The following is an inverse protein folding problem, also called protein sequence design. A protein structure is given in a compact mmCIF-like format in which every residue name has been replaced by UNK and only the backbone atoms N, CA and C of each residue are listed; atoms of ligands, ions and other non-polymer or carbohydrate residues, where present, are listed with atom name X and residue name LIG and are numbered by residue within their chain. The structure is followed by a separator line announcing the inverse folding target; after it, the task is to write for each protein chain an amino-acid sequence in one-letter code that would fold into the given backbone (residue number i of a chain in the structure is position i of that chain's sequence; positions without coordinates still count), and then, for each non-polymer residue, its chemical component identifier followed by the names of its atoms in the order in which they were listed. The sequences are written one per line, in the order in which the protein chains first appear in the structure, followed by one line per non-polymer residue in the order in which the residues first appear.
data_IF_478255987267
#
_entry.id   IF_478255987267
#
_cell.length_a   1.000
_cell.length_b   1.000
_cell.length_c   1.000
_cell.angle_alpha   90.00
_cell.angle_beta   90.00
_cell.angle_gamma   90.00
#
_symmetry.space_group_name_H-M   'P 1'
#
loop_
_entity.id
_entity.type
_entity.pdbx_description
1 polymer ?
#
# COMPACT_ATOMS: atom_id res chain seq x y z
N UNK A 1 -12.44 0.43 -2.15
CA UNK A 1 -13.91 0.10 -2.26
C UNK A 1 -14.82 -0.69 -1.37
N UNK A 2 -15.43 0.57 -1.30
CA UNK A 2 -16.95 0.08 0.14
C UNK A 2 -18.06 -0.23 -0.87
N UNK A 3 -18.67 -1.53 -0.13
CA UNK A 3 -19.94 -2.07 -0.74
C UNK A 3 -21.20 -1.33 -0.22
N UNK A 4 -22.24 -1.14 -1.10
CA UNK A 4 -22.95 0.24 -0.81
C UNK A 4 -23.98 -0.73 0.31
N UNK A 5 -23.64 -0.11 2.03
CA UNK A 5 -24.36 -0.08 2.98
C UNK A 5 -24.33 1.43 3.23
N UNK A 6 -25.19 1.93 4.12
CA UNK A 6 -25.44 3.30 5.24
C UNK A 6 -23.75 3.45 6.06
N UNK A 7 -22.86 4.38 5.95
CA UNK A 7 -22.05 4.29 6.66
C UNK A 7 -22.53 3.90 7.96
N UNK A 8 -22.11 2.87 9.06
CA UNK A 8 -22.70 2.67 10.38
C UNK A 8 -21.20 3.43 10.74
N UNK A 9 -21.79 4.02 12.39
CA UNK A 9 -20.47 5.34 12.86
C UNK A 9 -19.43 4.21 13.28
N UNK A 10 -19.63 2.71 13.24
CA UNK A 10 -18.31 2.13 13.80
C UNK A 10 -17.28 1.76 12.43
N UNK A 11 -18.13 1.72 11.08
CA UNK A 11 -17.41 2.02 9.89
C UNK A 11 -16.65 3.12 9.68
N UNK A 12 -17.28 4.19 9.81
CA UNK A 12 -16.60 5.45 9.81
C UNK A 12 -15.87 5.82 10.99
N UNK A 13 -15.49 5.51 12.33
CA UNK A 13 -14.55 5.54 13.34
C UNK A 13 -13.49 4.47 12.54
N UNK A 14 -13.59 3.34 12.41
CA UNK A 14 -12.39 2.47 11.70
C UNK A 14 -11.98 3.36 10.41
N UNK A 15 -12.47 3.93 9.14
CA UNK A 15 -12.05 4.72 8.29
C UNK A 15 -11.35 6.03 9.14
N UNK A 16 -11.55 6.38 9.87
CA UNK A 16 -10.63 7.37 10.74
C UNK A 16 -9.26 6.85 11.48
N UNK A 17 -9.48 6.14 11.91
CA UNK A 17 -8.37 5.21 12.40
C UNK A 17 -7.62 5.03 11.55
N UNK A 18 -8.22 4.48 10.26
CA UNK A 18 -7.05 3.83 9.09
C UNK A 18 -6.43 5.46 8.62
N UNK A 19 -7.11 6.70 8.47
CA UNK A 19 -6.84 7.36 7.92
C UNK A 19 -5.85 8.49 9.31
N UNK A 20 -5.96 8.37 10.29
CA UNK A 20 -5.31 8.55 11.33
C UNK A 20 -3.69 8.39 11.21
N UNK A 21 -3.48 6.63 11.39
CA UNK A 21 -2.54 5.90 10.59
C UNK A 21 -2.18 6.72 9.71
N UNK A 22 -2.82 6.46 8.14
CA UNK A 22 -1.64 7.01 7.31
C UNK A 22 -1.42 8.35 7.61
N UNK A 23 -1.78 9.27 8.06
CA UNK A 23 -1.61 10.67 8.44
C UNK A 23 0.39 10.32 9.30
N UNK A 24 -0.14 9.76 10.13
CA UNK A 24 1.57 9.23 10.89
C UNK A 24 2.71 8.75 10.03
N UNK A 25 2.10 7.80 9.09
CA UNK A 25 3.07 7.21 8.30
C UNK A 25 3.77 8.80 7.09
N UNK A 26 2.64 9.03 6.60
CA UNK A 26 2.75 10.32 5.37
C UNK A 26 3.84 10.95 6.65
N UNK A 27 3.55 11.49 7.69
CA UNK A 27 4.06 12.47 8.80
C UNK A 27 5.88 12.06 8.69
N UNK A 28 5.80 10.63 8.70
CA UNK A 28 7.25 10.06 9.49
C UNK A 28 8.01 10.07 8.16
N UNK A 29 7.00 9.73 6.69
CA UNK A 29 8.04 9.85 5.75
C UNK A 29 8.62 11.26 4.95
N UNK A 30 7.92 12.35 5.85
CA UNK A 30 8.49 13.72 5.78
C UNK A 30 9.65 13.79 6.32
N UNK A 31 10.11 13.50 7.57
CA UNK A 31 11.16 13.16 8.50
C UNK A 31 12.15 12.31 7.85
N UNK A 32 11.86 11.79 7.12
CA UNK A 32 13.05 10.85 6.43
C UNK A 32 13.87 11.48 5.32
N UNK A 33 12.23 12.36 4.83
CA UNK A 33 13.08 13.37 3.51
C UNK A 33 13.49 14.31 4.20
N UNK A 34 13.33 14.95 5.18
CA UNK A 34 14.24 16.35 5.49
C UNK A 34 15.75 15.98 6.06
N UNK A 35 15.67 14.49 6.50
CA UNK A 35 16.97 14.22 6.74
C UNK A 35 17.86 13.92 5.68
N UNK A 36 16.97 13.51 4.84
CA UNK A 36 18.03 12.71 3.56
C UNK A 36 18.34 13.94 2.48
N UNK A 37 17.47 15.32 3.02
CA UNK A 37 17.75 16.92 2.33
C UNK A 37 18.82 17.09 2.78
N UNK A 38 18.93 17.20 4.11
CA UNK A 38 20.41 17.59 4.83
C UNK A 38 21.98 16.63 4.63
N UNK A 39 21.55 15.35 4.03
CA UNK A 39 22.58 14.62 3.89
C UNK A 39 22.97 14.60 2.57
N UNK A 40 21.97 14.50 1.55
CA UNK A 40 22.19 14.41 0.14
C UNK A 40 22.33 16.00 -0.53
N UNK A 41 21.73 16.57 -0.12
CA UNK A 41 21.87 17.82 -1.15
C UNK A 41 21.30 17.68 -2.14
N UNK A 42 20.65 16.88 -2.74
CA UNK A 42 20.50 16.66 -4.43
C UNK A 42 19.04 15.83 -3.88
N UNK A 43 17.94 16.22 -3.59
CA UNK A 43 16.60 15.62 -3.18
C UNK A 43 16.23 14.72 -4.21
N UNK A 44 16.45 15.48 -5.67
CA UNK A 44 16.13 14.45 -6.52
C UNK A 44 15.97 12.92 -6.92
N UNK A 45 17.49 12.75 -6.42
CA UNK A 45 17.69 11.36 -6.48
C UNK A 45 17.44 10.32 -5.48
N UNK A 46 16.80 10.99 -4.57
CA UNK A 46 16.20 10.31 -3.30
C UNK A 46 15.24 9.27 -3.19
N UNK A 47 14.96 7.85 -3.17
CA UNK A 47 13.92 7.07 -3.60
C UNK A 47 12.96 7.63 -2.70
N UNK A 48 12.86 7.97 -1.39
CA UNK A 48 12.12 8.57 -0.35
C UNK A 48 11.05 9.67 -1.15
N UNK A 49 11.80 10.87 -2.10
CA UNK A 49 10.85 11.41 -2.48
C UNK A 49 9.21 10.90 -3.16
N UNK A 50 9.14 9.61 -3.84
CA UNK A 50 8.45 9.29 -4.77
C UNK A 50 7.77 7.86 -3.35
N UNK A 51 8.24 7.44 -2.66
CA UNK A 51 7.73 6.95 -1.35
C UNK A 51 6.74 8.07 -0.74
N UNK A 52 7.41 9.00 -0.54
CA UNK A 52 6.40 10.46 0.39
C UNK A 52 5.31 10.43 -0.53
N UNK A 53 5.61 11.37 -1.71
CA UNK A 53 4.27 11.72 -2.20
C UNK A 53 3.35 10.55 -2.85
N UNK A 54 3.85 9.07 -2.88
CA UNK A 54 2.96 8.00 -3.32
C UNK A 54 2.15 8.03 -1.96
N UNK A 55 2.85 8.18 -0.65
CA UNK A 55 1.84 8.13 0.79
C UNK A 55 0.60 8.81 0.61
N UNK A 56 1.76 10.52 0.58
CA UNK A 56 0.50 11.65 0.32
C UNK A 56 -0.56 11.53 -0.39
N UNK A 57 -0.25 11.02 -1.54
CA UNK A 57 -1.90 10.40 -2.74
C UNK A 57 -2.76 9.92 -1.67
N UNK A 58 -1.87 8.83 -1.33
CA UNK A 58 -2.79 7.62 -0.41
C UNK A 58 -3.71 8.45 0.35
N UNK A 59 -3.27 9.43 1.19
CA UNK A 59 -3.94 10.30 2.36
C UNK A 59 -4.88 11.19 1.78
N UNK A 60 -4.58 11.66 0.45
CA UNK A 60 -5.73 12.33 0.05
C UNK A 60 -6.63 11.68 -0.37
N UNK A 61 -5.84 10.55 -1.14
CA UNK A 61 -7.96 9.41 -1.98
C UNK A 61 -8.31 9.50 -1.00
N UNK A 62 -7.79 9.16 0.70
CA UNK A 62 -8.98 8.40 1.76
C UNK A 62 -9.30 9.54 2.72
N UNK A 63 -8.66 10.96 2.65
CA UNK A 63 -9.73 12.23 2.97
C UNK A 63 -10.46 12.29 2.22
N UNK A 64 -10.65 12.50 1.00
CA UNK A 64 -11.70 12.29 -0.28
C UNK A 64 -12.78 11.18 0.04
N UNK A 65 -12.32 10.61 -0.10
CA UNK A 65 -13.43 9.39 0.50
C UNK A 65 -13.88 9.58 1.65
N UNK A 66 -13.40 9.76 2.40
CA UNK A 66 -14.39 10.46 3.87
C UNK A 66 -14.95 11.48 4.07
N UNK A 67 -14.67 12.16 3.77
CA UNK A 67 -15.32 13.49 3.01
C UNK A 67 -16.56 13.37 2.27
N UNK A 68 -16.65 12.68 1.41
CA UNK A 68 -17.82 12.07 0.37
C UNK A 68 -18.57 11.33 0.97
N UNK A 69 -18.13 10.79 2.45
CA UNK A 69 -18.79 9.57 3.04
C UNK A 69 -19.55 10.47 3.76
N UNK A 70 -18.64 11.62 4.62
CA UNK A 70 -19.72 12.27 5.64
C UNK A 70 -20.26 13.76 5.07
N UNK A 71 -19.89 14.47 4.07
CA UNK A 71 -20.98 15.13 3.70
C UNK A 71 -21.47 15.54 2.70
N UNK A 72 -20.82 14.74 1.46
CA UNK A 72 -21.60 14.82 0.04
C UNK A 72 -23.05 13.73 0.24
N UNK A 73 -23.72 13.00 0.77
CA UNK A 73 -24.55 11.90 0.60
C UNK A 73 -25.27 12.18 -0.73
N UNK A 74 -25.30 12.99 -1.49
CA UNK A 74 -25.91 13.17 -3.14
C UNK A 74 -25.23 13.14 -3.89
N UNK A 75 -23.65 13.04 -4.32
CA UNK A 75 -23.01 13.01 -4.93
C UNK A 75 -23.09 11.80 -5.75
N UNK A 76 -23.23 11.32 -7.31
CA UNK A 76 -23.11 10.17 -8.07
C UNK A 76 -21.84 9.92 -7.67
N UNK A 77 -22.27 8.22 -7.12
CA UNK A 77 -21.58 7.44 -6.65
C UNK A 77 -19.94 7.22 -7.69
N UNK A 78 -20.45 7.22 -9.17
CA UNK A 78 -19.30 7.16 -9.99
C UNK A 78 -18.09 8.14 -9.80
N UNK A 79 -18.32 9.93 -9.70
CA UNK A 79 -17.62 10.77 -9.57
C UNK A 79 -16.75 10.57 -8.11
N UNK A 80 -17.40 10.57 -7.06
CA UNK A 80 -16.73 9.80 -6.02
C UNK A 80 -15.58 8.71 -6.26
N UNK A 81 -15.83 7.81 -7.09
CA UNK A 81 -15.11 6.21 -6.98
C UNK A 81 -14.01 6.81 -8.17
N UNK A 82 -14.58 7.37 -8.90
CA UNK A 82 -13.04 8.07 -10.00
C UNK A 82 -12.25 8.75 -9.74
N UNK A 83 -12.11 9.83 -8.95
CA UNK A 83 -11.37 10.86 -8.55
C UNK A 83 -10.48 10.45 -7.27
N UNK A 84 -11.43 9.49 -6.24
CA UNK A 84 -10.56 8.49 -5.24
C UNK A 84 -9.71 7.61 -5.58
N UNK A 85 -9.65 7.16 -6.81
CA UNK A 85 -9.38 5.99 -7.37
C UNK A 85 -7.87 6.63 -8.26
N UNK A 86 -8.29 7.46 -8.80
CA UNK A 86 -7.00 8.31 -9.48
C UNK A 86 -6.27 8.81 -8.85
N UNK A 87 -6.46 9.29 -7.98
CA UNK A 87 -5.35 9.69 -6.92
C UNK A 87 -4.54 8.52 -6.03
N UNK A 88 -5.37 7.60 -5.55
CA UNK A 88 -4.76 6.33 -5.25
C UNK A 88 -3.76 5.71 -6.30
N UNK A 89 -4.60 5.37 -7.81
CA UNK A 89 -3.30 4.71 -8.65
C UNK A 89 -1.94 5.89 -8.68
N UNK A 90 -2.53 7.03 -8.55
CA UNK A 90 -0.80 8.11 -8.70
C UNK A 90 0.00 7.72 -7.55
N UNK A 91 -0.77 7.43 -6.62
CA UNK A 91 -0.02 6.86 -5.10
C UNK A 91 0.64 5.84 -5.14
N UNK A 92 -0.07 4.81 -6.23
CA UNK A 92 1.23 3.36 -6.09
C UNK A 92 2.33 3.60 -7.38
N UNK A 93 1.99 4.47 -8.44
CA UNK A 93 2.92 4.78 -9.78
C UNK A 93 3.96 5.24 -8.70
N UNK A 94 3.65 6.38 -7.94
CA UNK A 94 5.07 6.92 -7.43
C UNK A 94 5.38 5.85 -6.13
N UNK A 95 5.11 5.40 -5.51
CA UNK A 95 5.38 4.09 -4.37
C UNK A 95 5.97 3.28 -5.05
N UNK A 96 5.66 2.70 -6.63
CA UNK A 96 6.91 1.87 -6.99
C UNK A 96 7.87 2.41 -8.06
N UNK A 97 7.63 3.57 -8.08
CA UNK A 97 8.85 4.59 -8.39
C UNK A 97 10.32 4.80 -7.66
N UNK A 98 9.42 4.85 -6.34
CA UNK A 98 10.46 4.98 -5.29
C UNK A 98 11.00 3.65 -4.44
N UNK A 99 10.29 2.40 -4.53
CA UNK A 99 10.76 0.94 -4.81
C UNK A 99 11.91 0.37 -5.29
N UNK A 100 11.52 0.85 -6.66
CA UNK A 100 12.28 0.34 -7.92
C UNK A 100 13.75 1.21 -7.77
N UNK A 101 13.88 2.73 -7.69
CA UNK A 101 15.28 3.46 -7.12
C UNK A 101 15.71 2.83 -5.93
N UNK A 102 14.85 2.51 -4.83
CA UNK A 102 15.43 1.94 -3.89
C UNK A 102 16.11 0.75 -3.23
N UNK A 103 15.47 -0.27 -4.48
CA UNK A 103 15.65 -1.58 -4.44
C UNK A 103 16.24 -2.27 -5.05
N UNK A 104 16.73 -1.43 -6.37
CA UNK A 104 18.01 -1.56 -7.42
C UNK A 104 19.42 -1.78 -6.55
N UNK A 105 20.07 -1.37 -6.03
CA UNK A 105 21.20 -1.05 -5.05
C UNK A 105 21.10 -2.89 -4.69
N UNK A 106 20.30 -3.35 -3.91
CA UNK A 106 20.13 -4.44 -2.92
C UNK A 106 19.70 -5.38 -4.20
N UNK A 107 18.97 -5.32 -5.25
CA UNK A 107 18.90 -6.24 -6.14
C UNK A 107 20.47 -7.21 -6.76
N UNK A 108 21.21 -6.47 -6.22
CA UNK A 108 22.60 -6.92 -6.85
C UNK A 108 23.51 -7.82 -6.42
N UNK A 109 23.07 -7.93 -4.87
CA UNK A 109 23.40 -8.83 -3.77
C UNK A 109 22.19 -10.23 -3.58
N UNK A 110 21.94 -10.02 -4.71
CA UNK A 110 20.61 -11.21 -4.57
C UNK A 110 21.28 -12.33 -4.52
N UNK A 111 22.24 -12.44 -5.36
CA UNK A 111 23.15 -13.59 -5.81
C UNK A 111 23.48 -14.71 -4.51
N UNK A 112 23.97 -13.26 -3.72
CA UNK A 112 24.87 -13.98 -2.68
C UNK A 112 24.70 -13.42 -1.17
N UNK A 113 23.31 -13.86 -1.58
CA UNK A 113 22.50 -13.58 0.01
C UNK A 113 21.85 -14.69 0.65
N UNK A 114 22.33 -14.74 1.78
CA UNK A 114 22.13 -16.31 2.73
C UNK A 114 20.83 -16.86 2.47
N UNK A 115 19.86 -16.25 2.07
CA UNK A 115 18.55 -16.62 1.93
C UNK A 115 17.81 -16.67 0.52
N UNK A 116 18.86 -16.59 -0.41
CA UNK A 116 18.72 -16.73 -1.80
C UNK A 116 17.16 -17.71 -2.52
N UNK A 117 17.19 -19.28 -1.67
CA UNK A 117 16.38 -19.96 -1.90
C UNK A 117 14.92 -19.38 -1.31
N UNK A 118 14.60 -18.41 -0.19
CA UNK A 118 13.44 -17.69 0.10
C UNK A 118 13.13 -16.56 -0.86
N UNK A 119 13.61 -16.15 -1.26
CA UNK A 119 13.38 -14.82 -2.83
C UNK A 119 13.29 -15.82 -4.37
N UNK A 120 13.68 -16.83 -4.41
CA UNK A 120 13.16 -17.64 -5.58
C UNK A 120 11.68 -18.44 -5.21
N UNK A 121 11.37 -18.82 -3.71
CA UNK A 121 10.02 -19.01 -3.33
C UNK A 121 9.24 -18.41 -4.02
N UNK A 122 9.52 -16.37 -2.80
CA UNK A 122 8.58 -15.48 -3.55
C UNK A 122 8.30 -15.26 -4.95
N UNK A 123 9.59 -14.96 -6.03
CA UNK A 123 9.38 -15.06 -7.44
C UNK A 123 8.59 -15.75 -7.91
N UNK A 124 8.30 -17.28 -8.01
CA UNK A 124 7.82 -18.44 -7.99
C UNK A 124 6.23 -18.18 -7.96
N UNK A 125 6.26 -18.03 -6.52
CA UNK A 125 4.70 -17.70 -5.74
C UNK A 125 3.81 -16.30 -6.22
N UNK A 126 4.64 -15.16 -6.33
CA UNK A 126 4.22 -13.95 -7.11
C UNK A 126 3.52 -14.30 -9.18
N UNK A 127 4.43 -15.24 -9.61
CA UNK A 127 3.82 -15.58 -10.93
C UNK A 127 2.56 -15.90 -10.74
N UNK A 128 2.63 -17.19 -10.15
CA UNK A 128 1.42 -18.08 -9.27
C UNK A 128 0.25 -17.19 -9.14
N UNK A 129 0.09 -16.29 -8.10
CA UNK A 129 -0.91 -15.43 -7.66
C UNK A 129 -1.54 -14.25 -8.30
N UNK A 130 -0.53 -13.74 -9.49
CA UNK A 130 -1.29 -12.82 -10.39
C UNK A 130 -2.31 -14.05 -11.54
N UNK A 131 -1.83 -15.05 -11.92
CA UNK A 131 -2.67 -16.09 -12.65
C UNK A 131 -3.58 -16.38 -12.20
N UNK A 132 -3.65 -16.58 -10.91
CA UNK A 132 -5.01 -17.10 -10.62
C UNK A 132 -5.92 -16.26 -10.71
N UNK A 133 -5.34 -15.01 -9.86
CA UNK A 133 -6.57 -13.61 -9.80
C UNK A 133 -6.79 -13.02 -11.00
N UNK A 134 -6.05 -13.26 -12.09
CA UNK A 134 -6.33 -13.03 -13.96
C UNK A 134 -7.59 -14.03 -13.94
N UNK A 135 -7.21 -15.14 -13.62
CA UNK A 135 -8.09 -16.33 -13.89
C UNK A 135 -9.76 -16.09 -13.27
N UNK A 136 -9.78 -15.66 -11.75
CA UNK A 136 -10.33 -15.27 -10.94
C UNK A 136 -11.41 -14.15 -11.51
N UNK A 137 -10.70 -13.03 -12.13
CA UNK A 137 -11.77 -11.80 -12.22
C UNK A 137 -12.28 -12.86 -13.83
N UNK A 138 -11.91 -13.27 -14.61
CA UNK A 138 -12.37 -13.96 -16.09
C UNK A 138 -13.87 -14.67 -15.27
N UNK A 139 -13.67 -15.46 -14.46
CA UNK A 139 -14.67 -16.32 -14.08
C UNK A 139 -15.92 -14.89 -13.58
N UNK A 140 -15.77 -13.93 -12.77
CA UNK A 140 -16.94 -13.61 -12.58
C UNK A 140 -16.94 -12.01 -12.77
N UNK A 141 -16.46 -11.86 -14.60
CA UNK A 141 -17.25 -10.71 -15.40
C UNK A 141 -18.27 -11.50 -15.83
N UNK A 142 -19.25 -12.79 -15.87
CA UNK A 142 -20.51 -12.85 -16.06
C UNK A 142 -21.72 -12.47 -15.41
N UNK A 143 -20.85 -12.01 -13.57
CA UNK A 143 -22.70 -11.80 -12.71
C UNK A 143 -22.15 -10.62 -12.32
N UNK A 144 -21.62 -9.83 -13.11
CA UNK A 144 -21.49 -7.83 -12.67
C UNK A 144 -22.49 -7.39 -13.33
N UNK A 145 -23.47 -6.59 -12.73
CA UNK A 145 -24.82 -5.63 -13.01
C UNK A 145 -24.42 -4.32 -14.06
N UNK A 146 -25.08 -3.98 -14.88
CA UNK A 146 -24.77 -2.90 -16.10
C UNK A 146 -24.53 -1.61 -15.70
N UNK A 147 -25.11 -1.18 -14.29
CA UNK A 147 -25.11 0.13 -13.63
C UNK A 147 -23.44 0.59 -12.28
N UNK A 148 -23.15 -0.62 -12.58
CA UNK A 148 -21.79 -0.38 -11.26
C UNK A 148 -20.48 -1.24 -12.36
N UNK A 149 -20.82 -1.63 -13.62
CA UNK A 149 -19.89 -2.60 -14.43
C UNK A 149 -18.39 -1.65 -14.82
N UNK A 150 -18.61 -0.43 -15.41
CA UNK A 150 -17.28 0.37 -15.99
C UNK A 150 -16.12 0.54 -15.09
N UNK A 151 -16.48 1.41 -13.63
CA UNK A 151 -15.40 1.66 -13.07
C UNK A 151 -14.73 0.49 -12.00
N UNK A 152 -15.83 -0.08 -11.60
CA UNK A 152 -15.45 -1.46 -10.80
C UNK A 152 -14.55 -2.83 -11.78
N UNK A 153 -15.04 -2.59 -12.63
CA UNK A 153 -14.09 -3.46 -14.03
C UNK A 153 -12.89 -2.78 -14.01
N UNK A 154 -12.80 -1.93 -14.11
CA UNK A 154 -11.03 -1.29 -14.69
C UNK A 154 -10.51 -1.49 -13.11
N UNK A 155 -10.70 -0.38 -12.26
CA UNK A 155 -9.95 -0.46 -11.29
C UNK A 155 -9.46 -1.83 -10.35
N UNK A 156 -10.64 -2.69 -9.97
CA UNK A 156 -10.82 -3.33 -9.04
C UNK A 156 -9.65 -4.12 -9.46
N UNK A 157 -9.09 -4.91 -10.77
CA UNK A 157 -8.28 -5.68 -11.02
C UNK A 157 -6.82 -4.81 -10.95
N UNK A 158 -6.71 -3.43 -11.48
CA UNK A 158 -5.52 -2.97 -11.58
C UNK A 158 -5.23 -2.61 -10.27
N UNK A 159 -5.95 -2.16 -8.92
CA UNK A 159 -5.13 -2.52 -7.64
C UNK A 159 -5.00 -3.16 -7.06
N UNK A 160 -6.06 -4.75 -7.22
CA UNK A 160 -5.49 -5.70 -7.25
C UNK A 160 -3.73 -6.42 -7.58
N UNK A 161 -3.67 -6.00 -8.77
CA UNK A 161 -2.70 -6.21 -9.44
C UNK A 161 -1.33 -5.51 -8.85
N UNK A 162 -2.00 -4.34 -8.42
CA UNK A 162 -1.05 -3.33 -7.25
C UNK A 162 -0.73 -4.30 -6.21
N UNK A 163 -1.35 -4.45 -5.44
CA UNK A 163 -1.42 -5.01 -4.17
C UNK A 163 -0.35 -6.00 -4.37
N UNK A 164 -0.74 -7.02 -5.14
CA UNK A 164 0.13 -8.22 -5.61
C UNK A 164 1.22 -7.92 -5.55
N UNK A 165 1.82 -6.68 -6.31
CA UNK A 165 3.40 -6.46 -6.33
C UNK A 165 3.69 -5.68 -5.19
N UNK A 166 2.63 -4.62 -4.63
CA UNK A 166 3.01 -4.54 -3.39
C UNK A 166 3.89 -5.27 -2.45
N UNK A 167 2.89 -6.44 -1.99
CA UNK A 167 3.32 -7.70 -1.14
C UNK A 167 4.14 -8.36 -1.73
N UNK A 168 4.63 -8.38 -3.35
CA UNK A 168 5.62 -9.27 -3.32
C UNK A 168 7.02 -8.46 -3.32
N UNK A 169 6.70 -7.42 -3.39
CA UNK A 169 8.24 -6.59 -3.17
C UNK A 169 8.25 -6.51 -1.14
N UNK A 170 7.20 -5.80 -0.85
CA UNK A 170 7.45 -6.55 0.90
C UNK A 170 7.86 -7.52 1.47
N UNK A 171 7.67 -8.76 0.71
CA UNK A 171 7.80 -9.66 1.36
C UNK A 171 9.55 -9.86 0.98
N UNK A 172 9.85 -10.08 -0.45
CA UNK A 172 10.78 -9.06 -0.59
C UNK A 172 12.02 -8.56 0.37
N UNK A 173 11.51 -7.31 0.93
CA UNK A 173 11.95 -6.32 1.91
C UNK A 173 12.37 -7.22 2.96
N UNK A 174 11.25 -7.81 3.45
CA UNK A 174 11.55 -8.76 4.49
C UNK A 174 12.63 -9.40 4.89
N UNK A 175 13.23 -10.44 3.86
CA UNK A 175 14.01 -11.23 3.61
C UNK A 175 15.66 -10.79 3.57
N UNK A 176 15.51 -9.70 2.52
CA UNK A 176 16.73 -8.71 2.60
C UNK A 176 17.03 -8.40 3.61
N UNK A 177 15.89 -7.38 4.50
CA UNK A 177 16.16 -6.40 5.62
C UNK A 177 16.20 -7.24 6.96
N UNK A 178 16.15 -8.75 7.21
CA UNK A 178 16.45 -9.56 7.99
C UNK A 178 17.66 -9.70 8.80
N UNK A 179 17.74 -9.90 10.14
CA UNK A 179 18.76 -10.18 10.74
C UNK A 179 19.65 -8.68 11.30
N UNK A 180 19.74 -7.98 10.24
CA UNK A 180 20.52 -6.56 10.79
C UNK A 180 19.92 -5.89 11.73
N UNK A 181 20.86 -4.96 12.70
CA UNK A 181 20.19 -4.34 13.74
C UNK A 181 20.26 -2.93 12.98
N UNK A 182 20.69 -2.58 12.06
CA UNK A 182 20.51 -1.05 11.19
C UNK A 182 19.83 -1.53 9.93
N UNK A 183 19.37 -2.66 9.93
CA UNK A 183 18.08 -3.07 8.64
C UNK A 183 16.97 -2.83 9.70
N UNK A 184 16.80 -3.21 10.59
CA UNK A 184 15.52 -3.28 11.51
C UNK A 184 14.33 -2.27 11.01
N UNK A 185 14.79 -0.89 10.96
CA UNK A 185 13.43 0.00 10.59
C UNK A 185 13.42 -0.27 8.96
N UNK A 186 13.92 -0.74 8.36
CA UNK A 186 13.77 -0.96 7.39
C UNK A 186 12.75 -2.82 7.01
N UNK A 187 13.08 -3.61 8.17
CA UNK A 187 12.06 -4.64 8.28
C UNK A 187 10.70 -4.23 8.44
N UNK A 188 10.60 -3.42 9.71
CA UNK A 188 9.15 -2.87 9.84
C UNK A 188 8.62 -2.20 9.03
N UNK A 189 9.00 -1.60 8.16
CA UNK A 189 8.44 -1.06 6.76
C UNK A 189 8.03 -1.65 5.72
N UNK A 190 9.16 -2.76 5.48
CA UNK A 190 8.55 -3.84 4.84
C UNK A 190 7.09 -4.60 5.06
N UNK A 191 6.93 -5.05 6.57
CA UNK A 191 6.15 -5.24 7.12
C UNK A 191 4.66 -4.77 6.81
N UNK A 192 4.65 -3.69 7.08
CA UNK A 192 3.53 -2.09 7.06
C UNK A 192 3.00 -2.12 6.02
N UNK A 193 3.88 -2.31 4.91
CA UNK A 193 3.52 -2.56 3.44
C UNK A 193 3.10 -3.72 2.91
N UNK A 194 3.41 -5.15 3.57
CA UNK A 194 2.87 -6.29 3.39
C UNK A 194 1.38 -6.48 4.40
N UNK A 195 1.46 -6.04 5.64
CA UNK A 195 0.23 -5.90 6.00
C UNK A 195 -0.81 -4.84 5.09
N UNK A 196 -0.45 -4.17 5.00
CA UNK A 196 -1.70 -2.87 4.01
C UNK A 196 -1.75 -4.04 2.68
N UNK A 197 -1.00 -4.64 1.97
CA UNK A 197 -1.48 -4.74 0.68
C UNK A 197 -2.61 -6.22 1.03
N UNK A 198 -1.82 -7.31 2.42
CA UNK A 198 -2.77 -8.31 2.64
C UNK A 198 -3.65 -7.70 3.00
N UNK A 199 -4.40 -7.04 3.25
CA UNK A 199 -5.52 -6.26 3.73
C UNK A 199 -6.54 -6.05 2.74
N UNK A 200 -5.54 -5.49 1.83
CA UNK A 200 -6.63 -4.94 0.40
C UNK A 200 -6.54 -5.94 -0.39
N UNK A 201 -5.67 -7.09 -0.13
CA UNK A 201 -6.22 -8.42 -1.02
C UNK A 201 -7.28 -9.21 -0.24
N UNK A 202 -7.63 -9.55 0.95
CA UNK A 202 -8.52 -9.79 1.79
C UNK A 202 -9.72 -9.06 1.71
N UNK A 203 -9.54 -7.94 1.84
CA UNK A 203 -11.19 -7.11 1.48
C UNK A 203 -11.70 -7.66 -0.06
N UNK A 204 -11.16 -8.08 -0.85
CA UNK A 204 -11.94 -9.22 -2.43
C UNK A 204 -12.69 -10.68 -2.21
N UNK A 205 -11.85 -10.88 -0.80
CA UNK A 205 -12.65 -11.96 -0.44
C UNK A 205 -13.55 -12.67 0.58
N UNK A 206 -13.71 -11.41 1.43
CA UNK A 206 -14.91 -11.08 2.52
C UNK A 206 -15.78 -10.24 2.69
N UNK A 207 -17.03 -11.46 2.77
CA UNK A 207 -17.97 -10.55 2.73
C UNK A 207 -18.73 -9.90 4.02
N UNK A 208 -19.12 -8.64 4.47
CA UNK A 208 -19.45 -7.55 5.12
C UNK A 208 -19.32 -8.23 6.88
N UNK A 209 -19.28 -9.22 7.25
CA UNK A 209 -18.79 -9.70 8.43
C UNK A 209 -17.44 -9.32 9.30
N UNK A 210 -16.71 -9.97 7.98
CA UNK A 210 -15.50 -10.12 8.37
C UNK A 210 -14.76 -8.57 8.12
N UNK A 211 -15.39 -7.98 7.24
CA UNK A 211 -14.32 -6.15 7.05
C UNK A 211 -13.58 -5.63 8.02
N UNK A 212 -14.57 -5.28 8.99
CA UNK A 212 -13.90 -4.65 10.54
C UNK A 212 -12.47 -5.33 11.03
N UNK A 213 -12.58 -6.63 10.66
CA UNK A 213 -10.87 -7.44 11.10
C UNK A 213 -9.83 -7.02 9.52
N UNK A 214 -10.20 -6.68 8.69
CA UNK A 214 -9.41 -6.41 7.27
C UNK A 214 -8.99 -4.82 7.80
N UNK A 215 -10.24 -3.89 8.37
CA UNK A 215 -9.65 -2.65 8.59
C UNK A 215 -8.95 -2.52 9.73
N UNK A 216 -8.80 -3.54 10.75
CA UNK A 216 -8.09 -3.64 11.67
C UNK A 216 -6.64 -3.89 11.25
N UNK A 217 -6.42 -4.53 10.10
CA UNK A 217 -5.10 -5.36 9.54
C UNK A 217 -4.78 -4.44 9.09
N UNK A 218 -5.64 -3.04 8.14
CA UNK A 218 -5.28 -2.35 7.38
C UNK A 218 -4.64 -1.03 8.60
N UNK A 219 -5.32 -0.97 9.53
CA UNK A 219 -4.87 0.29 10.43
C UNK A 219 -3.62 -0.60 11.32
N UNK A 220 -3.04 -1.57 11.30
CA UNK A 220 -2.07 -1.79 11.92
C UNK A 220 -0.96 -1.96 10.88
N UNK A 221 -1.07 -1.90 9.61
CA UNK A 221 -0.10 -2.34 8.86
C UNK A 221 0.16 -0.16 8.97
N UNK A 222 -0.54 0.55 8.55
CA UNK A 222 -0.12 1.55 8.34
C UNK A 222 0.72 1.98 10.13
N UNK A 223 0.37 1.84 10.62
CA UNK A 223 0.84 2.02 12.25
C UNK A 223 2.14 1.52 12.06
N UNK A 224 2.05 0.09 11.77
CA UNK A 224 3.86 -0.08 11.82
C UNK A 224 4.42 0.18 10.71
N UNK A 225 4.01 0.79 9.52
CA UNK A 225 5.04 1.56 9.02
C UNK A 225 5.30 3.11 8.98
N UNK A 226 4.22 3.36 10.36
CA UNK A 226 4.86 4.83 10.62
C UNK A 226 5.80 4.66 11.79
N UNK A 227 5.85 3.80 12.57
CA UNK A 227 6.27 3.40 13.62
C UNK A 227 7.98 2.61 12.82
N UNK A 228 8.22 2.03 11.54
CA UNK A 228 9.39 1.87 10.98
C UNK A 228 9.94 3.32 10.35
N UNK A 229 9.34 3.67 9.86
CA UNK A 229 9.81 4.88 9.31
C UNK A 229 10.22 6.42 10.40
N UNK A 230 9.51 6.49 11.30
CA UNK A 230 10.58 6.88 12.33
C UNK A 230 11.44 6.50 12.91
N UNK A 231 11.40 5.42 13.09
CA UNK A 231 13.03 4.30 13.58
C UNK A 231 14.06 5.00 12.22
N UNK A 232 13.63 4.41 11.12
CA UNK A 232 14.04 4.87 9.88
C UNK A 232 15.26 6.34 10.07
N UNK A 233 13.85 7.43 10.30
CA UNK A 233 14.42 8.69 10.23
C UNK A 233 15.40 8.67 11.32
N UNK A 234 15.73 8.06 12.58
CA UNK A 234 16.30 8.30 13.73
C UNK A 234 17.74 7.52 13.57
N UNK A 235 17.43 6.22 12.20
CA UNK A 235 19.01 5.59 12.32
C UNK A 235 20.19 5.98 11.75
N UNK A 236 21.28 5.95 11.89
CA UNK A 236 22.47 6.32 11.03
C UNK A 236 22.17 6.03 9.82
N UNK A 237 22.64 7.53 8.60
CA UNK A 237 22.07 7.13 7.60
C UNK A 237 23.03 6.19 6.77
N UNK A 238 22.25 5.06 5.95
CA UNK A 238 22.87 3.44 5.67
C UNK A 238 22.99 4.41 3.82
N UNK A 239 23.78 4.38 3.27
CA UNK A 239 24.83 4.46 2.13
C UNK A 239 24.54 3.29 1.75
#
# INVERSE_FOLDING_TARGET
MVIGLQPTATSILLELIVLVNLALATYSSFRILDRQREVLHDLRKSPWIYISTGLSLWFISKLILLFFLVVLTETSCIVKICVTNIVSLGGYLFLFSGFHRGIKPFLRLKNNHPHVNWLNIIDATFSLTVILIVAFFFLHLPYLNAEELYPKLFFTPVFTVFDIVLLWLSLKGMVIFYGGTASKPLHFISLGFMLVATSNILRLFVFHNGIYLVDLILASGYLVLAGGMYLYSRSTPIF
#
